data_IF_829395527319
#
_entry.id   IF_829395527319
#
_cell.length_a   1.000
_cell.length_b   1.000
_cell.length_c   1.000
_cell.angle_alpha   90.00
_cell.angle_beta   90.00
_cell.angle_gamma   90.00
#
_symmetry.space_group_name_H-M   'P 1'
#
loop_
_entity.id
_entity.type
_entity.pdbx_description
1 polymer ?
#
# COMPACT_ATOMS: atom_id res chain seq x y z
N UNK A 1 3.85 4.37 35.77
CA UNK A 1 2.80 4.80 34.94
C UNK A 1 2.06 3.59 34.21
N UNK A 2 0.95 3.90 34.28
CA UNK A 2 -0.34 2.73 33.28
C UNK A 2 -0.21 3.03 31.90
N UNK A 3 0.61 2.79 30.70
CA UNK A 3 0.65 2.75 29.62
C UNK A 3 -0.83 2.73 29.47
N UNK A 4 -1.32 1.60 29.43
CA UNK A 4 -3.20 1.37 29.01
C UNK A 4 -3.94 2.34 29.15
N UNK A 5 -4.10 2.49 30.55
CA UNK A 5 -4.49 3.45 30.70
C UNK A 5 -4.02 4.96 29.97
N UNK A 6 -3.28 5.31 29.95
CA UNK A 6 -2.89 6.74 29.07
C UNK A 6 -3.43 6.77 27.44
N UNK A 7 -3.21 5.47 27.14
CA UNK A 7 -3.72 4.75 25.82
C UNK A 7 -4.93 5.24 25.46
N UNK A 8 -5.99 4.71 26.39
CA UNK A 8 -7.44 4.65 26.56
C UNK A 8 -7.48 6.15 26.53
N UNK A 9 -7.52 6.96 27.51
CA UNK A 9 -7.36 8.19 27.67
C UNK A 9 -7.07 9.22 26.65
N UNK A 10 -6.07 9.08 26.03
CA UNK A 10 -5.30 10.30 25.06
C UNK A 10 -5.58 9.69 24.01
N UNK A 11 -5.84 8.38 23.63
CA UNK A 11 -5.86 8.12 22.08
C UNK A 11 -7.71 7.45 21.48
N UNK A 12 -8.06 6.89 22.92
CA UNK A 12 -9.19 6.45 23.02
C UNK A 12 -8.88 4.85 22.06
N UNK A 13 -7.97 4.41 22.75
CA UNK A 13 -7.42 2.92 22.10
C UNK A 13 -7.48 2.16 23.83
N UNK A 14 -8.55 1.73 23.69
CA UNK A 14 -8.71 0.34 24.77
C UNK A 14 -7.82 -0.93 25.07
N UNK A 15 -6.79 -1.12 23.77
CA UNK A 15 -5.47 -2.31 23.91
C UNK A 15 -4.90 -2.07 23.02
N UNK A 16 -3.39 -1.50 23.65
CA UNK A 16 -2.07 -2.14 22.91
C UNK A 16 -1.84 -3.53 22.24
N UNK A 17 -1.68 -3.09 21.25
CA UNK A 17 -0.98 -4.68 20.81
C UNK A 17 0.34 -5.17 21.33
N UNK A 18 0.82 -6.74 21.66
CA UNK A 18 2.11 -6.71 21.77
C UNK A 18 3.46 -6.08 21.76
N UNK A 19 3.34 -5.79 20.82
CA UNK A 19 4.58 -5.11 19.85
C UNK A 19 4.55 -3.41 20.04
N UNK A 20 3.34 -2.71 20.15
CA UNK A 20 3.23 -1.45 20.40
C UNK A 20 3.88 -1.20 21.87
N UNK A 21 2.85 -1.95 22.94
CA UNK A 21 3.36 -2.29 24.44
C UNK A 21 5.15 -2.38 25.06
N UNK A 22 5.16 -3.37 23.83
CA UNK A 22 6.69 -3.99 23.72
C UNK A 22 7.70 -2.41 23.55
N UNK A 23 7.62 -1.57 22.15
CA UNK A 23 8.38 -0.58 21.88
C UNK A 23 8.29 0.78 22.54
N UNK A 24 6.94 1.14 22.83
CA UNK A 24 6.86 2.11 24.33
C UNK A 24 7.14 2.21 25.62
N UNK A 25 7.21 0.37 26.07
CA UNK A 25 8.02 0.34 27.34
C UNK A 25 9.62 0.72 27.17
N UNK A 26 10.33 0.36 26.26
CA UNK A 26 11.59 0.00 25.62
C UNK A 26 12.02 1.73 25.71
N UNK A 27 10.78 2.92 25.05
CA UNK A 27 11.32 3.80 25.15
C UNK A 27 11.58 4.46 26.31
N UNK A 28 10.14 4.26 27.21
CA UNK A 28 10.49 4.41 28.23
C UNK A 28 11.20 4.17 29.54
N UNK A 29 11.56 3.04 29.49
CA UNK A 29 12.77 2.71 30.37
C UNK A 29 13.77 3.16 30.00
N UNK A 30 14.30 3.20 29.10
CA UNK A 30 15.35 3.68 27.92
C UNK A 30 15.58 5.29 28.29
N UNK A 31 14.91 5.97 28.94
CA UNK A 31 14.94 7.31 28.85
C UNK A 31 15.35 7.72 30.12
N UNK A 32 16.35 7.44 30.72
CA UNK A 32 17.81 7.55 31.71
C UNK A 32 18.79 8.20 31.20
N UNK A 33 19.53 9.25 31.95
CA UNK A 33 20.72 9.57 31.25
C UNK A 33 21.69 8.63 31.04
N UNK A 34 22.08 7.64 31.70
CA UNK A 34 23.13 7.11 32.19
C UNK A 34 23.16 6.08 31.24
N UNK A 35 22.47 5.96 29.90
CA UNK A 35 22.96 4.02 29.26
C UNK A 35 22.71 5.08 27.83
N UNK A 36 24.49 4.35 27.30
CA UNK A 36 24.57 4.27 25.91
C UNK A 36 23.17 3.78 25.10
N UNK A 37 22.27 3.94 24.68
CA UNK A 37 21.01 2.93 24.32
C UNK A 37 21.78 2.31 22.94
N UNK A 38 21.53 0.87 22.99
CA UNK A 38 21.56 0.42 21.56
C UNK A 38 20.22 1.18 20.17
N UNK A 39 20.34 1.52 19.08
CA UNK A 39 19.53 2.26 18.21
C UNK A 39 18.74 1.08 17.87
N UNK A 40 17.51 1.44 17.97
CA UNK A 40 16.36 0.25 17.71
C UNK A 40 15.65 0.20 16.78
N UNK A 41 15.76 -0.78 15.92
CA UNK A 41 14.69 -0.89 14.58
C UNK A 41 13.31 -1.77 14.69
N UNK A 42 12.58 -0.61 14.18
CA UNK A 42 10.95 -1.15 14.11
C UNK A 42 10.62 -1.84 13.46
N UNK A 43 10.56 -2.88 12.84
CA UNK A 43 9.39 -3.53 11.58
C UNK A 43 8.02 -4.07 11.91
N UNK A 44 7.36 -2.67 11.43
CA UNK A 44 5.99 -3.30 11.69
C UNK A 44 5.12 -2.38 10.63
N UNK A 45 4.55 -3.81 10.02
CA UNK A 45 3.80 -3.71 8.94
C UNK A 45 2.59 -2.23 8.84
N UNK A 46 2.35 -2.07 7.31
CA UNK A 46 0.97 -0.62 7.55
C UNK A 46 -0.06 -1.18 8.20
N UNK A 47 -0.72 -0.21 8.89
CA UNK A 47 -1.88 -0.06 9.51
C UNK A 47 -2.14 -0.55 10.69
N UNK A 48 -0.13 -0.91 11.27
CA UNK A 48 -0.58 -1.69 12.81
C UNK A 48 -0.10 -0.88 13.96
N UNK A 49 -0.38 0.77 13.43
CA UNK A 49 -0.52 1.54 14.66
C UNK A 49 0.97 2.26 14.82
N UNK A 50 2.08 2.40 13.78
CA UNK A 50 3.45 2.68 14.51
C UNK A 50 3.69 3.67 14.55
N UNK A 51 2.90 4.95 14.62
CA UNK A 51 2.54 6.32 14.92
C UNK A 51 2.42 6.69 16.70
N UNK A 52 1.70 5.40 17.37
CA UNK A 52 1.06 5.42 18.10
C UNK A 52 2.68 5.23 19.39
N UNK A 53 3.23 4.44 18.73
CA UNK A 53 4.73 3.98 19.70
C UNK A 53 5.52 4.85 19.90
N UNK A 54 5.18 5.97 19.38
CA UNK A 54 6.43 7.08 19.42
C UNK A 54 5.64 8.87 19.78
N UNK A 55 4.19 8.70 19.87
CA UNK A 55 3.13 9.33 20.06
C UNK A 55 3.08 9.14 21.87
N UNK A 56 2.80 8.46 22.39
CA UNK A 56 2.41 7.78 23.65
C UNK A 56 3.34 8.22 24.00
N UNK A 57 4.74 7.92 24.09
CA UNK A 57 6.21 8.10 25.23
C UNK A 57 6.42 9.75 24.89
N UNK A 58 5.81 10.38 23.98
CA UNK A 58 5.61 12.04 23.87
C UNK A 58 5.39 12.49 25.13
N UNK A 59 4.27 11.89 25.83
CA UNK A 59 3.58 12.16 27.06
C UNK A 59 3.97 12.39 28.15
N UNK A 60 5.78 11.63 28.36
CA UNK A 60 5.90 10.62 29.42
C UNK A 60 7.15 11.17 29.65
N UNK A 61 7.98 10.91 28.18
CA UNK A 61 9.59 11.18 28.48
C UNK A 61 9.94 12.52 28.87
N UNK A 62 11.02 12.80 29.42
CA UNK A 62 11.59 14.15 29.47
C UNK A 62 12.61 14.64 28.14
N UNK A 63 11.89 15.78 27.63
CA UNK A 63 13.16 16.44 26.59
C UNK A 63 12.43 16.23 25.13
N UNK A 64 13.40 16.44 24.02
CA UNK A 64 12.74 16.76 22.74
C UNK A 64 12.35 15.42 22.14
N UNK A 65 11.22 15.37 21.32
CA UNK A 65 11.09 13.92 20.09
C UNK A 65 11.53 14.87 19.13
N UNK A 66 12.20 14.34 18.42
CA UNK A 66 12.02 14.70 16.87
C UNK A 66 12.24 13.67 15.92
N UNK A 67 11.16 13.80 15.12
CA UNK A 67 10.63 12.91 14.23
C UNK A 67 11.02 13.21 12.74
N UNK A 68 11.26 12.38 11.99
CA UNK A 68 12.14 12.37 10.70
C UNK A 68 11.34 11.93 9.53
N UNK A 69 10.77 12.89 8.73
CA UNK A 69 9.70 12.02 7.84
C UNK A 69 10.47 12.00 6.07
N UNK A 70 9.96 10.96 5.37
CA UNK A 70 10.34 10.80 3.71
C UNK A 70 9.90 12.10 3.40
N UNK A 71 8.36 12.68 3.40
CA UNK A 71 7.16 13.27 2.67
C UNK A 71 6.75 14.20 3.63
N UNK A 72 7.01 15.40 3.05
CA UNK A 72 5.88 16.73 3.67
C UNK A 72 4.00 16.31 3.90
N UNK A 73 3.64 15.60 3.13
CA UNK A 73 2.26 14.78 3.15
C UNK A 73 1.97 14.10 4.67
N UNK A 74 3.36 12.91 4.66
CA UNK A 74 3.27 12.41 6.10
C UNK A 74 3.49 13.71 6.95
N UNK A 75 4.19 14.58 6.94
CA UNK A 75 4.24 15.61 7.99
C UNK A 75 2.92 16.23 8.42
N UNK A 76 2.23 16.82 7.68
CA UNK A 76 1.35 17.48 8.22
C UNK A 76 -0.12 16.40 8.35
N UNK A 77 0.20 15.28 7.89
CA UNK A 77 -1.16 14.21 8.46
C UNK A 77 -0.69 13.98 10.18
N UNK A 78 0.81 13.56 10.34
CA UNK A 78 1.23 13.13 11.96
C UNK A 78 1.21 14.66 12.61
N UNK A 79 1.41 15.68 12.49
CA UNK A 79 0.99 16.89 12.76
C UNK A 79 -0.69 17.39 13.44
N UNK A 80 -1.57 16.46 12.65
CA UNK A 80 -2.98 16.89 12.80
C UNK A 80 -3.28 15.54 13.71
N UNK A 81 -2.57 14.05 13.72
CA UNK A 81 -2.77 13.38 15.08
C UNK A 81 -2.53 13.90 16.06
N UNK A 82 -1.05 14.39 16.26
CA UNK A 82 -0.03 14.77 17.39
C UNK A 82 -1.75 16.22 18.24
N UNK A 83 -2.33 16.69 17.41
CA UNK A 83 -2.95 18.21 17.46
C UNK A 83 -4.14 17.71 18.22
N UNK A 84 -4.75 16.71 17.45
CA UNK A 84 -5.83 15.40 18.00
C UNK A 84 -5.75 15.29 19.30
N UNK A 85 -5.12 14.83 19.36
CA UNK A 85 -4.32 13.87 20.89
C UNK A 85 -4.14 14.94 22.02
N UNK A 86 -3.73 16.28 21.44
CA UNK A 86 -4.08 17.24 22.23
C UNK A 86 -2.03 17.44 22.85
N UNK A 87 -1.31 16.83 21.73
CA UNK A 87 0.38 16.91 22.08
C UNK A 87 0.46 17.92 21.21
N UNK A 88 0.90 19.20 21.86
CA UNK A 88 1.37 20.95 21.06
C UNK A 88 2.67 19.90 19.97
N UNK A 89 3.14 20.27 18.92
CA UNK A 89 4.10 19.92 17.90
C UNK A 89 4.31 21.37 17.43
N UNK A 90 5.74 21.15 16.69
CA UNK A 90 6.80 22.17 16.13
C UNK A 90 6.77 21.86 14.62
N UNK A 91 6.84 22.11 13.50
CA UNK A 91 7.19 21.24 12.41
C UNK A 91 8.24 22.36 11.42
N UNK A 92 9.11 22.15 11.42
CA UNK A 92 10.41 22.40 10.66
C UNK A 92 10.50 21.62 9.45
N UNK A 93 9.93 22.73 8.29
CA UNK A 93 10.76 21.97 6.73
C UNK A 93 10.70 23.01 5.84
N UNK A 94 11.13 23.15 4.47
CA UNK A 94 11.50 23.47 3.62
C UNK A 94 10.45 24.68 3.25
N UNK A 95 10.58 25.80 2.97
CA UNK A 95 10.21 27.09 2.11
C UNK A 95 9.62 27.82 3.54
N UNK A 96 9.67 27.91 4.74
CA UNK A 96 9.56 28.31 5.37
C UNK A 96 9.97 29.66 5.73
N UNK A 97 9.29 30.97 6.22
CA UNK A 97 10.02 32.12 5.89
C UNK A 97 10.85 31.97 7.34
N UNK A 98 11.84 33.17 7.53
CA UNK A 98 12.91 33.59 8.36
C UNK A 98 11.51 33.38 9.95
N UNK A 99 10.83 34.57 9.87
CA UNK A 99 10.12 34.57 10.90
C UNK A 99 8.59 33.19 11.38
N UNK A 100 8.22 32.66 10.37
CA UNK A 100 8.07 31.21 10.47
C UNK A 100 9.00 30.11 11.74
N UNK A 101 10.10 30.20 10.95
CA UNK A 101 11.14 29.05 11.88
C UNK A 101 11.55 29.64 12.89
N UNK A 102 11.89 30.86 12.69
CA UNK A 102 11.77 32.07 14.07
C UNK A 102 10.74 31.64 15.63
N UNK A 103 9.44 31.72 14.86
CA UNK A 103 8.55 31.04 15.61
C UNK A 103 8.41 29.54 16.17
N UNK A 104 9.17 28.47 15.41
CA UNK A 104 8.82 26.97 15.27
C UNK A 104 9.97 26.92 16.47
N UNK A 105 10.69 27.85 16.63
CA UNK A 105 12.15 27.49 17.23
C UNK A 105 11.71 28.14 18.70
N UNK A 106 11.01 29.33 18.86
CA UNK A 106 10.82 30.10 20.02
C UNK A 106 9.69 28.98 20.72
N UNK A 107 8.95 28.27 20.06
CA UNK A 107 7.12 27.39 20.53
C UNK A 107 8.56 26.10 21.20
N UNK A 108 9.75 25.93 20.52
CA UNK A 108 10.22 24.58 21.21
C UNK A 108 11.12 25.30 22.61
N UNK A 109 11.47 26.36 22.57
CA UNK A 109 12.55 26.99 23.90
C UNK A 109 10.89 27.28 24.83
N UNK A 110 9.86 27.62 24.76
CA UNK A 110 8.68 27.30 25.30
C UNK A 110 8.19 25.98 25.86
N UNK A 111 8.68 25.22 25.79
CA UNK A 111 8.33 23.78 25.68
C UNK A 111 7.51 23.20 25.10
N UNK A 112 7.32 22.97 23.55
CA UNK A 112 7.00 22.22 22.64
C UNK A 112 7.97 21.45 22.92
N UNK A 113 7.39 19.71 23.12
CA UNK A 113 8.06 18.65 23.06
C UNK A 113 8.08 18.20 21.84
N UNK A 114 7.82 17.92 21.17
CA UNK A 114 7.59 17.06 19.74
C UNK A 114 8.09 17.91 18.80
N UNK A 115 9.23 17.83 17.48
CA UNK A 115 9.53 18.17 16.34
C UNK A 115 9.33 17.44 15.24
N UNK A 116 8.61 17.67 14.41
CA UNK A 116 8.48 17.35 13.22
C UNK A 116 9.38 18.04 11.63
N UNK A 117 9.95 16.94 11.18
CA UNK A 117 11.07 17.58 10.41
C UNK A 117 11.10 16.60 8.86
N UNK A 118 11.41 16.93 7.77
CA UNK A 118 12.22 16.08 6.93
C UNK A 118 13.68 16.40 7.09
N UNK A 119 14.25 14.90 6.08
CA UNK A 119 15.77 15.37 5.97
C UNK A 119 16.92 16.74 5.54
N UNK A 120 16.18 17.42 4.15
CA UNK A 120 16.41 18.19 4.13
C UNK A 120 16.85 19.69 4.81
N UNK A 121 15.52 19.74 5.57
CA UNK A 121 15.55 20.62 6.78
C UNK A 121 16.56 20.13 8.03
N UNK A 122 16.46 18.93 8.81
CA UNK A 122 17.35 18.71 9.37
C UNK A 122 18.69 18.79 9.26
N UNK A 123 19.36 18.80 7.91
CA UNK A 123 20.40 18.77 7.15
C UNK A 123 20.92 20.24 7.25
N UNK A 124 20.43 21.17 7.95
CA UNK A 124 20.69 22.60 7.16
C UNK A 124 21.64 22.73 9.13
N UNK A 125 22.45 23.72 8.80
CA UNK A 125 23.54 23.91 9.83
C UNK A 125 22.64 24.72 11.17
N UNK A 126 21.96 25.72 10.51
CA UNK A 126 21.00 26.20 10.83
C UNK A 126 20.01 25.99 12.29
N UNK A 127 19.66 24.60 11.61
CA UNK A 127 18.82 24.03 12.26
C UNK A 127 19.75 22.39 13.12
N UNK A 128 20.17 22.28 13.04
CA UNK A 128 20.93 21.27 13.87
C UNK A 128 22.14 21.82 14.66
N UNK A 129 22.71 23.88 15.06
CA UNK A 129 22.58 24.18 16.07
C UNK A 129 21.78 24.62 17.15
N UNK A 130 20.47 25.01 16.62
CA UNK A 130 19.40 25.11 17.57
C UNK A 130 19.11 23.88 18.11
N UNK A 131 18.57 22.69 17.66
CA UNK A 131 18.34 21.47 18.11
C UNK A 131 18.96 21.15 19.08
N UNK A 132 20.47 21.10 18.87
CA UNK A 132 21.54 20.84 19.69
C UNK A 132 21.79 21.58 21.37
N UNK A 133 21.05 22.84 20.82
CA UNK A 133 20.76 23.76 22.36
C UNK A 133 20.06 22.76 23.15
N UNK A 134 19.22 21.48 23.21
CA UNK A 134 18.33 20.72 23.72
C UNK A 134 18.35 19.68 23.58
N UNK A 135 18.28 18.39 24.90
CA UNK A 135 18.39 17.37 24.90
C UNK A 135 17.18 16.50 23.76
N UNK A 136 17.72 15.86 23.25
CA UNK A 136 16.77 14.81 22.14
C UNK A 136 16.46 13.37 22.90
N UNK A 137 15.34 13.71 23.43
CA UNK A 137 14.88 12.42 24.55
C UNK A 137 15.06 10.91 23.28
N UNK A 138 14.58 11.33 22.60
CA UNK A 138 14.31 10.33 21.19
C UNK A 138 14.24 11.13 19.78
N UNK A 139 14.98 10.26 19.07
CA UNK A 139 15.00 10.65 17.18
C UNK A 139 14.32 9.35 16.87
N UNK A 140 13.49 9.70 16.03
CA UNK A 140 12.63 8.73 15.43
C UNK A 140 12.83 9.10 13.71
N UNK A 141 12.92 7.96 13.05
CA UNK A 141 13.37 7.74 11.45
C UNK A 141 11.82 6.93 10.77
N UNK A 142 11.39 7.84 10.36
CA UNK A 142 9.58 6.87 10.00
C UNK A 142 10.03 6.82 8.47
N UNK A 143 9.45 5.39 7.76
CA UNK A 143 9.55 4.52 7.08
C UNK A 143 11.03 4.88 6.38
N UNK A 144 12.25 4.10 7.52
CA UNK A 144 13.04 4.16 7.24
C UNK A 144 13.79 3.34 6.04
N UNK A 145 13.28 2.39 5.34
CA UNK A 145 13.32 2.08 3.97
C UNK A 145 13.60 2.78 3.05
N UNK A 146 13.09 4.00 2.59
CA UNK A 146 13.10 5.12 2.00
C UNK A 146 14.50 5.60 1.83
N UNK A 147 15.39 5.59 3.26
CA UNK A 147 16.55 6.08 3.42
C UNK A 147 17.68 4.97 2.16
N UNK A 148 17.47 3.61 2.04
CA UNK A 148 17.99 2.78 1.19
C UNK A 148 17.36 2.83 0.27
N UNK A 149 15.98 2.81 -0.26
CA UNK A 149 15.85 2.92 -1.87
C UNK A 149 15.79 4.01 -2.39
N UNK A 150 15.39 5.27 -1.73
CA UNK A 150 15.71 6.32 -2.63
C UNK A 150 16.40 7.55 -1.96
N UNK A 151 17.42 6.86 -1.21
CA UNK A 151 19.21 7.59 -0.73
C UNK A 151 19.96 7.19 -1.65
N UNK A 152 20.28 6.06 -2.72
CA UNK A 152 20.80 5.91 -3.93
C UNK A 152 20.63 6.82 -4.91
N UNK A 153 19.80 7.93 -5.24
CA UNK A 153 19.20 8.12 -6.45
C UNK A 153 18.48 9.24 -6.34
N UNK A 154 17.44 9.04 -6.12
CA UNK A 154 15.97 10.25 -5.96
C UNK A 154 16.21 11.42 -5.10
N UNK A 155 16.78 10.84 -3.80
CA UNK A 155 16.81 11.94 -2.47
C UNK A 155 18.20 11.62 -1.35
N UNK A 156 19.23 12.09 -2.32
CA UNK A 156 20.64 11.43 -1.61
C UNK A 156 20.59 12.13 -0.19
N UNK A 157 20.13 13.20 0.16
CA UNK A 157 20.26 13.56 1.55
C UNK A 157 20.21 12.43 2.21
N UNK A 158 18.84 11.50 2.18
CA UNK A 158 18.53 10.36 3.21
C UNK A 158 19.95 9.97 3.05
N UNK A 159 20.64 9.29 2.15
CA UNK A 159 22.05 8.50 2.53
C UNK A 159 22.94 9.29 3.64
N UNK A 160 23.28 10.66 4.03
CA UNK A 160 23.45 11.51 4.60
C UNK A 160 23.50 11.33 6.07
N UNK A 161 21.94 11.19 6.47
CA UNK A 161 21.14 11.52 7.53
C UNK A 161 22.30 10.83 8.72
N UNK A 162 22.99 9.89 8.69
CA UNK A 162 23.78 9.33 9.33
C UNK A 162 24.97 10.21 10.17
N UNK A 163 25.43 10.67 9.25
CA UNK A 163 26.63 12.16 9.44
C UNK A 163 26.04 13.51 10.55
N UNK A 164 24.81 13.51 9.82
CA UNK A 164 23.72 14.69 10.75
C UNK A 164 23.14 14.13 11.66
N UNK A 165 22.69 12.95 12.23
CA UNK A 165 22.32 12.56 13.43
C UNK A 165 23.49 12.88 14.57
N UNK A 166 24.53 12.05 14.32
CA UNK A 166 25.96 12.05 15.06
C UNK A 166 26.45 13.45 15.40
N UNK A 167 25.80 14.90 15.46
CA UNK A 167 26.06 15.69 15.71
C UNK A 167 25.17 16.41 17.09
N UNK A 168 24.27 15.32 16.81
CA UNK A 168 22.85 15.71 17.95
C UNK A 168 23.16 15.20 19.04
N UNK A 169 22.36 15.91 20.13
CA UNK A 169 22.65 15.19 21.16
C UNK A 169 21.07 14.24 21.61
N UNK A 170 21.97 13.12 20.57
CA UNK A 170 20.75 12.11 21.01
C UNK A 170 20.40 11.14 21.99
N UNK A 171 19.61 10.75 23.04
CA UNK A 171 19.92 9.54 23.54
C UNK A 171 19.01 8.47 23.01
N UNK A 172 18.54 7.98 22.40
CA UNK A 172 17.62 7.30 21.66
C UNK A 172 17.05 7.29 20.37
N UNK A 173 18.08 6.39 19.41
CA UNK A 173 17.58 6.51 18.12
C UNK A 173 16.63 5.30 17.20
N UNK A 174 15.64 5.41 17.23
CA UNK A 174 14.92 4.37 16.62
C UNK A 174 14.12 4.90 15.07
N UNK A 175 14.52 3.46 14.18
CA UNK A 175 14.58 3.42 12.69
C UNK A 175 12.97 2.93 12.99
N UNK A 176 11.95 3.52 12.70
CA UNK A 176 10.63 2.62 11.81
C UNK A 176 10.93 2.10 11.06
N UNK A 177 9.79 1.19 10.25
CA UNK A 177 9.95 1.01 8.86
C UNK A 177 8.81 -0.40 8.85
N UNK A 178 7.78 -0.42 7.63
CA UNK A 178 7.08 -1.25 7.32
C UNK A 178 7.50 -2.88 7.08
N UNK A 179 9.22 -2.73 6.17
CA UNK A 179 9.11 -4.19 5.66
C UNK A 179 11.15 -3.83 5.87
N UNK A 180 11.69 -4.40 6.46
CA UNK A 180 13.54 -4.73 5.91
C UNK A 180 13.74 -5.82 5.63
N UNK A 181 14.03 -6.45 4.42
CA UNK A 181 14.84 -7.52 4.12
C UNK A 181 16.18 -8.04 5.02
N UNK A 182 17.11 -8.38 5.19
CA UNK A 182 18.72 -8.47 5.40
C UNK A 182 19.22 -7.77 4.53
N UNK A 183 19.01 -6.68 3.14
CA UNK A 183 19.56 -6.34 2.89
C UNK A 183 19.69 -4.83 3.12
N UNK A 184 18.15 -4.27 3.35
CA UNK A 184 17.59 -3.28 3.74
C UNK A 184 18.40 -2.85 5.32
N UNK A 185 18.17 -3.87 6.08
CA UNK A 185 18.80 -3.73 7.54
C UNK A 185 20.44 -3.70 7.78
N UNK A 186 21.21 -4.45 6.52
CA UNK A 186 22.65 -3.89 5.86
C UNK A 186 22.45 -2.84 6.04
N UNK A 187 22.16 -2.10 4.95
CA UNK A 187 22.24 -0.77 4.50
C UNK A 187 21.85 0.22 5.49
N UNK A 188 21.20 0.10 6.01
CA UNK A 188 20.21 0.72 7.55
C UNK A 188 21.47 0.79 8.17
N UNK A 189 22.28 -0.53 8.73
CA UNK A 189 23.73 -0.49 9.36
C UNK A 189 24.53 0.36 9.07
N UNK A 190 24.94 0.30 7.78
CA UNK A 190 25.84 1.28 7.31
C UNK A 190 25.67 2.38 7.53
N UNK A 191 24.27 3.48 6.77
CA UNK A 191 23.94 4.58 6.19
C UNK A 191 23.81 5.17 7.64
N UNK A 192 23.61 4.85 8.86
CA UNK A 192 22.76 5.39 10.07
C UNK A 192 23.30 5.09 10.87
N UNK A 193 23.16 3.88 10.89
CA UNK A 193 24.17 3.16 12.74
C UNK A 193 25.35 3.28 12.59
N UNK A 194 25.90 3.31 11.92
CA UNK A 194 27.67 3.50 11.69
C UNK A 194 28.00 1.89 12.01
N UNK A 195 27.44 0.90 11.58
CA UNK A 195 27.55 -0.26 11.56
C UNK A 195 27.57 -1.09 13.28
N UNK A 196 27.01 -0.02 14.08
CA UNK A 196 26.36 -0.47 15.60
C UNK A 196 25.27 -1.72 15.96
N UNK A 197 25.41 -2.05 16.57
CA UNK A 197 24.27 -3.78 16.54
C UNK A 197 23.30 -2.78 17.40
N UNK A 198 22.10 -3.26 16.45
CA UNK A 198 20.78 -2.31 16.73
C UNK A 198 19.94 -3.73 17.71
N UNK A 199 18.77 -3.60 18.42
CA UNK A 199 18.34 -3.88 19.00
C UNK A 199 17.18 -3.93 17.77
N UNK A 200 16.65 -5.02 17.51
CA UNK A 200 15.27 -5.17 16.39
C UNK A 200 13.99 -5.83 17.00
N UNK A 201 13.24 -4.62 16.58
CA UNK A 201 11.96 -5.46 17.07
C UNK A 201 11.34 -5.53 15.87
N UNK A 202 10.44 -6.81 15.39
CA UNK A 202 10.15 -7.63 14.10
C UNK A 202 8.53 -7.62 14.61
N UNK A 203 7.57 -7.18 14.50
CA UNK A 203 6.48 -7.85 13.90
C UNK A 203 6.12 -8.17 12.73
N UNK A 204 5.13 -10.01 12.84
CA UNK A 204 5.03 -10.35 11.42
C UNK A 204 4.18 -9.40 10.51
N UNK A 205 4.53 -9.47 9.17
CA UNK A 205 4.08 -9.07 8.11
C UNK A 205 2.75 -9.35 8.10
N UNK A 206 2.30 -10.39 8.65
CA UNK A 206 0.84 -11.02 8.27
C UNK A 206 -0.13 -10.48 8.78
N UNK A 207 -0.75 -10.43 8.52
CA UNK A 207 -2.45 -9.82 8.61
C UNK A 207 -3.42 -10.51 8.51
N UNK A 208 -3.42 -11.45 9.67
CA UNK A 208 -4.81 -12.59 10.02
C UNK A 208 -5.97 -11.99 9.02
N UNK A 209 -6.71 -10.66 8.76
CA UNK A 209 -7.76 -10.31 8.64
C UNK A 209 -7.58 -10.05 6.65
N UNK A 210 -6.92 -10.42 6.36
CA UNK A 210 -6.83 -9.98 4.65
C UNK A 210 -6.16 -11.43 4.22
N UNK A 211 -7.90 -11.95 3.26
CA UNK A 211 -7.48 -13.31 2.69
C UNK A 211 -6.90 -12.69 1.18
N UNK A 212 -6.46 -13.84 0.40
CA UNK A 212 -5.22 -13.48 -0.79
C UNK A 212 -6.05 -14.27 -2.13
N UNK A 213 -6.61 -13.47 -3.05
CA UNK A 213 -7.06 -14.55 -4.09
C UNK A 213 -6.89 -14.27 -5.61
N UNK A 214 -6.54 -15.01 -6.15
CA UNK A 214 -6.38 -15.25 -7.46
C UNK A 214 -7.44 -15.18 -8.50
N UNK A 215 -7.95 -13.99 -9.47
CA UNK A 215 -8.54 -14.46 -10.70
C UNK A 215 -8.11 -14.49 -11.48
N UNK A 216 -8.54 -15.62 -12.54
CA UNK A 216 -7.43 -15.40 -13.67
C UNK A 216 -9.05 -14.96 -14.74
N UNK A 217 -8.80 -13.88 -15.23
CA UNK A 217 -9.16 -13.51 -16.05
C UNK A 217 -9.44 -12.72 -17.89
N UNK A 218 -9.91 -13.02 -18.67
CA UNK A 218 -10.11 -12.28 -20.35
C UNK A 218 -10.06 -11.19 -20.02
N UNK A 219 -10.64 -10.40 -19.17
CA UNK A 219 -11.15 -8.94 -18.83
C UNK A 219 -10.90 -8.35 -17.71
N UNK A 220 -9.75 -7.55 -17.66
CA UNK A 220 -9.71 -7.21 -16.20
C UNK A 220 -11.03 -6.16 -15.79
N UNK A 221 -11.09 -5.65 -16.59
CA UNK A 221 -12.71 -4.33 -16.61
C UNK A 221 -13.83 -5.19 -16.04
N UNK A 222 -14.11 -6.44 -16.78
CA UNK A 222 -15.12 -7.16 -16.27
C UNK A 222 -14.99 -7.90 -14.64
N UNK A 223 -13.79 -8.27 -14.67
CA UNK A 223 -13.39 -8.63 -12.87
C UNK A 223 -13.65 -7.71 -12.26
N UNK A 224 -13.16 -6.90 -12.45
CA UNK A 224 -13.71 -5.39 -11.23
C UNK A 224 -15.07 -5.47 -10.92
N UNK A 225 -15.30 -4.91 -12.12
CA UNK A 225 -16.55 -4.82 -11.86
C UNK A 225 -17.66 -5.61 -11.71
N UNK A 226 -17.41 -7.41 -12.07
CA UNK A 226 -18.20 -8.75 -10.90
C UNK A 226 -17.73 -8.87 -9.93
N UNK A 227 -16.42 -8.47 -9.32
CA UNK A 227 -16.14 -8.54 -7.83
C UNK A 227 -16.61 -7.67 -6.66
N UNK A 228 -16.72 -5.87 -7.41
CA UNK A 228 -17.44 -5.26 -6.81
C UNK A 228 -18.71 -5.07 -7.04
N UNK A 229 -19.67 -5.60 -7.58
CA UNK A 229 -20.80 -5.67 -7.31
C UNK A 229 -21.85 -5.53 -5.96
N UNK A 230 -21.07 -6.61 -5.08
CA UNK A 230 -21.76 -6.80 -4.03
C UNK A 230 -21.26 -5.52 -3.34
N UNK A 231 -22.22 -5.13 -2.34
CA UNK A 231 -21.77 -4.17 -0.91
C UNK A 231 -21.07 -4.16 -0.02
N UNK A 232 -20.87 -5.99 0.34
CA UNK A 232 -19.98 -6.30 1.21
C UNK A 232 -18.86 -6.10 0.79
N UNK A 233 -18.45 -5.98 -0.67
CA UNK A 233 -16.74 -5.92 -1.09
C UNK A 233 -16.59 -4.13 -1.13
N UNK A 234 -17.42 -3.36 -0.94
CA UNK A 234 -16.93 -2.06 -0.51
C UNK A 234 -16.99 -1.32 0.75
N UNK A 235 -16.20 -0.44 0.95
CA UNK A 235 -15.45 0.24 0.32
C UNK A 235 -13.88 -0.64 -0.53
N UNK A 236 -13.67 0.01 -2.00
CA UNK A 236 -12.69 -0.84 -2.51
C UNK A 236 -11.52 0.19 -3.10
N UNK A 237 -10.44 -0.23 -2.95
CA UNK A 237 -8.99 0.43 -3.81
C UNK A 237 -8.55 -0.78 -4.72
N UNK A 238 -8.38 0.25 -6.09
CA UNK A 238 -7.87 -0.88 -7.61
C UNK A 238 -6.80 0.13 -8.21
N UNK A 239 -5.92 -1.11 -7.51
CA UNK A 239 -3.99 -0.62 -8.11
C UNK A 239 -4.03 -0.95 -9.36
N UNK A 240 -3.65 0.25 -10.30
CA UNK A 240 -3.59 0.16 -12.00
C UNK A 240 -2.08 0.71 -11.77
N UNK A 241 -1.44 0.25 -12.99
CA UNK A 241 -0.21 0.16 -13.54
C UNK A 241 0.33 1.43 -13.71
N UNK A 242 -0.67 2.06 -14.26
CA UNK A 242 -0.23 4.12 -15.06
C UNK A 242 -1.61 4.83 -14.48
N UNK A 243 -1.04 6.03 -14.89
CA UNK A 243 -2.17 7.19 -14.76
C UNK A 243 -3.53 6.89 -15.84
N UNK A 244 -3.30 7.05 -16.90
CA UNK A 244 -4.29 6.58 -17.78
C UNK A 244 -4.71 5.19 -18.02
N UNK A 245 -3.77 4.02 -16.93
CA UNK A 245 -4.98 3.19 -16.46
C UNK A 245 -6.18 3.16 -15.79
N UNK A 246 -5.59 4.31 -14.68
CA UNK A 246 -6.77 4.73 -13.49
C UNK A 246 -7.75 5.41 -14.24
N UNK A 247 -7.65 6.89 -14.96
CA UNK A 247 -8.61 7.22 -15.20
C UNK A 247 -9.54 6.22 -16.18
N UNK A 248 -8.82 5.34 -17.39
CA UNK A 248 -9.60 4.86 -18.62
C UNK A 248 -10.70 3.69 -17.83
N UNK A 249 -10.40 2.94 -16.26
CA UNK A 249 -10.85 1.96 -15.74
C UNK A 249 -11.73 2.65 -14.76
N UNK A 250 -11.81 3.62 -13.92
CA UNK A 250 -12.72 4.16 -13.46
C UNK A 250 -13.74 4.68 -14.36
N UNK A 251 -13.67 5.92 -15.46
CA UNK A 251 -14.92 6.34 -16.27
C UNK A 251 -15.27 4.64 -16.63
N UNK A 252 -14.79 3.64 -17.21
CA UNK A 252 -15.52 2.36 -17.69
C UNK A 252 -16.52 1.74 -16.80
N UNK A 253 -15.94 1.70 -14.82
CA UNK A 253 -16.38 1.50 -14.13
C UNK A 253 -17.82 2.13 -13.73
N UNK A 254 -17.76 3.58 -13.91
CA UNK A 254 -18.71 4.59 -13.71
C UNK A 254 -19.64 4.40 -14.78
N UNK A 255 -19.68 4.08 -16.13
CA UNK A 255 -20.47 3.88 -17.21
C UNK A 255 -21.06 2.47 -16.70
N UNK A 256 -20.54 1.66 -16.00
CA UNK A 256 -21.01 0.08 -16.05
C UNK A 256 -22.00 0.15 -14.52
N UNK A 257 -21.53 0.72 -13.63
CA UNK A 257 -21.99 1.04 -12.47
C UNK A 257 -22.59 2.62 -11.97
N UNK A 258 -23.64 3.42 -12.55
CA UNK A 258 -23.44 4.64 -12.63
C UNK A 258 -24.57 5.26 -10.86
N UNK A 259 -24.93 3.76 -10.07
CA UNK A 259 -24.54 4.09 -8.80
C UNK A 259 -23.98 4.22 -7.73
N UNK A 260 -22.76 3.12 -8.21
CA UNK A 260 -22.09 2.85 -7.52
C UNK A 260 -20.92 4.12 -7.08
N UNK A 261 -20.29 5.46 -6.16
CA UNK A 261 -19.42 6.23 -6.58
C UNK A 261 -18.13 5.27 -6.76
N UNK A 262 -17.14 6.12 -7.87
CA UNK A 262 -15.84 5.67 -8.00
C UNK A 262 -15.48 6.64 -8.46
N UNK A 263 -14.08 7.29 -8.42
CA UNK A 263 -13.43 8.27 -8.58
C UNK A 263 -11.88 7.39 -9.08
N UNK A 264 -10.82 8.10 -9.45
CA UNK A 264 -9.59 7.71 -9.86
C UNK A 264 -8.06 8.76 -8.90
N UNK A 265 -7.26 8.50 -8.89
CA UNK A 265 -6.23 9.05 -7.74
C UNK A 265 -4.50 8.64 -8.36
N UNK A 266 -3.85 9.75 -9.13
CA UNK A 266 -2.10 9.46 -9.00
C UNK A 266 -1.63 10.71 -9.11
N UNK A 267 0.04 10.45 -8.84
CA UNK A 267 0.50 11.82 -8.88
C UNK A 267 0.46 12.43 -9.67
N UNK A 268 -0.04 12.73 -11.46
CA UNK A 268 -0.81 13.79 -12.26
C UNK A 268 -1.66 14.53 -11.94
N UNK A 269 -2.19 14.22 -10.71
CA UNK A 269 -3.36 15.52 -10.00
C UNK A 269 -2.92 16.54 -9.31
N UNK A 270 -3.08 17.77 -9.78
CA UNK A 270 -2.69 18.48 -8.58
C UNK A 270 -3.16 18.08 -7.22
N UNK A 271 -2.16 19.36 -6.01
CA UNK A 271 -2.27 18.97 -4.83
C UNK A 271 -3.61 19.21 -4.06
N UNK A 272 -4.64 20.35 -4.97
CA UNK A 272 -6.28 20.59 -4.49
C UNK A 272 -6.75 19.04 -5.12
N UNK A 273 -6.71 18.55 -6.15
CA UNK A 273 -7.53 17.41 -6.59
C UNK A 273 -7.21 16.53 -5.97
N UNK A 274 -5.86 16.22 -5.91
CA UNK A 274 -5.83 15.16 -4.91
C UNK A 274 -6.05 15.12 -3.35
N UNK A 275 -5.99 16.22 -2.41
CA UNK A 275 -6.62 16.46 -1.08
C UNK A 275 -8.10 16.15 -1.26
N UNK A 276 -8.64 16.35 -2.24
CA UNK A 276 -10.72 16.94 -2.58
C UNK A 276 -11.05 14.62 -2.83
N UNK A 277 -9.94 14.45 -3.48
CA UNK A 277 -10.79 13.09 -3.56
C UNK A 277 -9.88 12.44 -2.91
N UNK A 278 -8.91 12.49 -1.70
CA UNK A 278 -8.32 11.76 -0.44
C UNK A 278 -10.03 11.76 0.53
N UNK A 279 -10.03 12.86 0.45
CA UNK A 279 -11.36 13.47 1.30
C UNK A 279 -12.58 12.68 1.01
N UNK A 280 -13.10 12.63 -0.09
CA UNK A 280 -14.25 12.30 -0.99
C UNK A 280 -14.21 10.64 -0.89
N UNK A 281 -13.06 9.95 -0.80
CA UNK A 281 -12.83 8.43 -0.16
C UNK A 281 -12.82 8.49 1.04
N UNK A 282 -12.22 9.08 1.81
CA UNK A 282 -12.61 8.73 3.25
C UNK A 282 -14.06 9.07 3.79
N UNK A 283 -14.35 9.87 3.30
CA UNK A 283 -16.04 9.64 3.60
C UNK A 283 -16.87 9.02 3.41
N UNK A 284 -17.11 8.43 1.87
CA UNK A 284 -17.69 7.35 1.41
C UNK A 284 -17.60 5.62 1.75
N UNK A 285 -18.73 5.09 2.13
CA UNK A 285 -18.44 4.02 2.80
C UNK A 285 -18.61 2.86 1.80
N UNK A 286 -19.17 3.43 0.21
CA UNK A 286 -19.47 2.27 -0.76
C UNK A 286 -18.44 2.73 -1.82
N UNK A 287 -17.45 3.44 -1.64
CA UNK A 287 -16.15 4.25 -2.55
C UNK A 287 -15.61 3.41 -3.52
N UNK A 288 -15.60 3.18 -4.62
CA UNK A 288 -13.99 2.53 -5.67
C UNK A 288 -13.44 3.65 -6.03
N UNK A 289 -11.90 3.08 -5.43
CA UNK A 289 -11.03 4.10 -6.15
C UNK A 289 -10.05 3.23 -6.81
N UNK A 290 -9.97 4.10 -8.20
CA UNK A 290 -8.82 3.16 -9.06
C UNK A 290 -7.34 4.37 -8.71
N UNK A 291 -6.40 3.60 -8.32
CA UNK A 291 -5.28 4.44 -7.93
C UNK A 291 -4.07 3.84 -8.56
N UNK A 292 -3.12 4.65 -8.92
CA UNK A 292 -1.37 4.53 -8.78
C UNK A 292 -0.48 3.95 -7.85
N UNK A 293 0.52 2.96 -7.42
CA UNK A 293 1.27 3.68 -5.97
C UNK A 293 1.32 4.40 -5.31
N UNK A 294 1.01 5.80 -6.12
CA UNK A 294 1.02 6.77 -6.06
C UNK A 294 -0.31 7.43 -4.56
N UNK A 295 -0.92 6.61 -4.30
CA UNK A 295 -1.70 6.79 -3.59
C UNK A 295 -1.38 5.75 -2.43
N UNK A 296 -0.54 6.40 -1.84
CA UNK A 296 0.48 5.59 -0.49
C UNK A 296 0.39 5.96 0.67
N UNK A 297 1.15 7.20 0.75
CA UNK A 297 1.86 8.13 2.06
C UNK A 297 0.91 9.06 2.27
N UNK A 298 -0.21 8.59 3.68
CA UNK A 298 -0.68 9.54 3.97
C UNK A 298 -1.94 9.45 3.99
N UNK A 299 -2.60 8.61 2.99
CA UNK A 299 -4.40 8.37 3.05
C UNK A 299 -5.02 6.73 4.52
N UNK A 300 -5.49 7.39 5.50
CA UNK A 300 -5.71 6.63 6.95
C UNK A 300 -7.34 6.05 6.15
N UNK A 301 -7.64 5.25 5.05
CA UNK A 301 -9.24 4.98 5.06
C UNK A 301 -9.04 3.22 5.72
N UNK A 302 -9.75 3.48 7.24
CA UNK A 302 -9.71 2.04 8.02
C UNK A 302 -10.54 0.61 7.53
N UNK A 303 -11.64 1.10 6.57
CA UNK A 303 -12.76 0.10 6.36
C UNK A 303 -12.62 -0.19 4.80
N UNK A 304 -11.53 -0.27 4.35
CA UNK A 304 -11.62 -0.66 3.04
C UNK A 304 -11.71 -2.57 2.64
N UNK A 305 -12.66 -2.89 2.40
CA UNK A 305 -13.02 -4.36 2.27
C UNK A 305 -12.42 -4.71 1.12
N UNK A 306 -12.38 -4.16 0.04
CA UNK A 306 -11.24 -5.09 -1.19
C UNK A 306 -10.03 -4.63 -1.58
N UNK A 307 -9.38 -4.84 -1.86
CA UNK A 307 -8.08 -4.53 -2.67
C UNK A 307 -7.62 -4.96 -3.84
N UNK A 308 -7.72 -4.67 -4.52
CA UNK A 308 -7.66 -5.96 -6.34
C UNK A 308 -6.06 -4.76 -6.84
N UNK A 309 -5.42 -6.01 -7.27
CA UNK A 309 -4.20 -5.45 -8.05
C UNK A 309 -4.57 -5.39 -9.58
N UNK A 310 -4.75 -5.26 -10.69
CA UNK A 310 -4.52 -5.22 -12.03
C UNK A 310 -3.21 -5.23 -12.62
N UNK A 311 -2.18 -5.32 -11.74
CA UNK A 311 -0.79 -5.65 -12.07
C UNK A 311 -0.07 -6.41 -11.01
N UNK A 312 1.19 -6.75 -11.59
CA UNK A 312 1.88 -7.37 -10.35
C UNK A 312 2.83 -6.41 -9.64
N UNK A 313 2.87 -5.87 -8.54
CA UNK A 313 3.65 -5.14 -8.12
C UNK A 313 5.94 -5.63 -7.70
N UNK A 314 6.49 -4.56 -8.26
CA UNK A 314 7.72 -5.60 -8.02
C UNK A 314 8.51 -6.19 -7.49
N UNK A 315 7.64 -6.14 -6.07
CA UNK A 315 8.22 -7.27 -4.81
C UNK A 315 7.17 -7.69 -3.89
N UNK A 316 7.70 -8.40 -3.47
CA UNK A 316 6.05 -9.04 -2.27
C UNK A 316 6.12 -8.10 -1.30
N UNK A 317 6.81 -6.95 -1.28
CA UNK A 317 6.98 -6.27 -0.19
C UNK A 317 5.87 -5.07 -0.47
N UNK A 318 6.28 -4.60 -1.68
CA UNK A 318 5.39 -3.66 -2.36
C UNK A 318 3.63 -3.86 -2.06
N UNK A 319 3.89 -5.74 -2.83
CA UNK A 319 2.26 -6.36 -3.00
C UNK A 319 1.24 -6.10 -1.20
N UNK A 320 2.40 -6.79 -0.36
CA UNK A 320 2.10 -6.67 1.45
C UNK A 320 1.37 -5.15 1.40
N UNK A 321 2.40 -4.63 1.28
CA UNK A 321 1.99 -2.74 1.83
C UNK A 321 0.49 -2.02 1.04
N UNK A 322 0.20 -2.76 -0.48
CA UNK A 322 -0.56 -2.30 -1.26
C UNK A 322 -2.20 -2.78 -0.49
N UNK A 323 -1.80 -4.24 -0.23
CA UNK A 323 -2.64 -5.09 0.40
C UNK A 323 -3.18 -4.78 1.49
N UNK A 324 -2.06 -4.42 2.19
CA UNK A 324 -2.11 -3.58 3.47
C UNK A 324 -3.18 -2.64 3.75
N UNK A 325 -3.48 -1.89 2.87
CA UNK A 325 -4.83 -0.53 3.00
C UNK A 325 -6.01 -1.23 3.25
N UNK A 326 -6.09 -2.38 3.03
CA UNK A 326 -7.78 -2.78 3.20
C UNK A 326 -7.58 -2.95 4.94
N UNK A 327 -8.75 -3.33 5.33
CA UNK A 327 -8.73 -4.07 6.88
C UNK A 327 -8.46 -3.30 7.71
N UNK A 328 -8.05 -2.02 8.09
CA UNK A 328 -6.80 -1.45 9.06
C UNK A 328 -7.93 -1.57 10.10
N UNK A 329 -9.03 -1.54 10.52
CA UNK A 329 -9.96 -1.75 11.36
C UNK A 329 -10.26 -2.62 11.78
N UNK A 330 -9.36 -3.78 11.27
CA UNK A 330 -9.48 -5.36 12.05
C UNK A 330 -10.44 -6.27 11.38
N UNK A 331 -11.32 -5.43 10.55
CA UNK A 331 -12.64 -6.54 9.98
C UNK A 331 -11.57 -7.25 8.89
N UNK A 332 -11.82 -8.00 8.01
CA UNK A 332 -12.08 -8.95 7.20
C UNK A 332 -11.62 -7.90 6.07
N UNK A 333 -10.80 -8.34 4.87
CA UNK A 333 -10.76 -7.66 3.97
C UNK A 333 -10.01 -8.76 2.71
N UNK A 334 -10.27 -8.68 1.10
CA UNK A 334 -10.22 -9.72 0.29
C UNK A 334 -9.12 -8.86 -0.53
N UNK A 335 -7.92 -9.51 -0.94
CA UNK A 335 -7.14 -9.16 -1.69
C UNK A 335 -6.68 -9.76 -2.82
N UNK A 336 -7.14 -9.17 -4.25
CA UNK A 336 -7.57 -9.93 -5.13
C UNK A 336 -6.60 -9.79 -6.58
N UNK A 337 -5.70 -10.64 -6.84
CA UNK A 337 -4.82 -10.19 -7.75
C UNK A 337 -5.70 -10.46 -9.35
N UNK A 338 -5.31 -9.95 -9.97
CA UNK A 338 -6.36 -10.22 -11.61
C UNK A 338 -5.01 -10.70 -12.42
N UNK A 339 -5.20 -11.83 -12.88
CA UNK A 339 -3.90 -12.70 -13.28
C UNK A 339 -4.46 -12.83 -14.99
N UNK A 340 -3.86 -12.14 -16.03
CA UNK A 340 -4.26 -11.93 -17.69
C UNK A 340 -3.07 -12.30 -18.68
N UNK A 341 -3.34 -13.44 -19.06
CA UNK A 341 -2.84 -14.34 -19.79
C UNK A 341 -1.59 -14.80 -19.05
N UNK A 342 -0.79 -14.93 -20.37
CA UNK A 342 0.82 -15.56 -19.82
C UNK A 342 1.90 -14.08 -19.86
N UNK A 343 2.15 -13.96 -18.69
CA UNK A 343 3.08 -12.82 -17.94
C UNK A 343 4.46 -12.48 -19.18
N UNK A 344 4.20 -11.39 -19.65
CA UNK A 344 5.54 -11.33 -20.91
C UNK A 344 6.91 -10.99 -19.70
N UNK A 345 6.49 -11.21 -18.46
CA UNK A 345 8.01 -11.13 -18.08
C UNK A 345 7.79 -12.22 -16.46
N UNK A 346 8.24 -13.20 -16.25
CA UNK A 346 8.23 -13.93 -14.79
C UNK A 346 8.29 -12.97 -13.67
N UNK A 347 7.48 -11.85 -13.14
CA UNK A 347 7.23 -11.15 -11.32
C UNK A 347 7.83 -12.25 -10.47
N UNK A 348 8.12 -12.07 -9.59
CA UNK A 348 8.05 -12.65 -8.26
C UNK A 348 6.83 -13.17 -8.21
N UNK A 349 5.67 -12.12 -7.64
CA UNK A 349 4.31 -11.71 -7.42
C UNK A 349 3.61 -12.67 -8.20
N UNK A 350 3.72 -12.63 -9.92
CA UNK A 350 2.71 -13.17 -10.89
C UNK A 350 3.02 -14.89 -10.67
N UNK A 351 4.58 -15.45 -10.29
CA UNK A 351 4.80 -16.99 -10.02
C UNK A 351 4.07 -16.99 -8.84
N UNK A 352 4.33 -16.30 -7.74
CA UNK A 352 3.61 -17.15 -6.25
C UNK A 352 1.67 -16.97 -6.56
N UNK A 353 1.49 -15.89 -7.31
CA UNK A 353 0.06 -15.91 -7.55
C UNK A 353 -0.44 -16.81 -9.04
N UNK A 354 0.91 -17.37 -9.73
CA UNK A 354 0.07 -18.96 -10.45
C UNK A 354 0.19 -20.30 -10.29
N UNK A 355 0.65 -20.19 -8.57
CA UNK A 355 0.73 -21.60 -7.97
C UNK A 355 -1.18 -21.62 -7.75
N UNK A 356 -1.27 -22.84 -7.86
CA UNK A 356 -2.57 -23.97 -7.62
C UNK A 356 -2.20 -24.59 -6.54
N UNK A 357 -1.34 -25.16 -5.45
CA UNK A 357 -1.63 -26.36 -4.86
C UNK A 357 -0.21 -25.86 -3.28
N UNK A 358 0.06 -24.48 -3.61
CA UNK A 358 1.46 -23.94 -2.83
C UNK A 358 0.28 -22.71 -1.62
N UNK A 359 0.07 -22.85 -0.63
CA UNK A 359 -0.70 -21.43 -0.18
C UNK A 359 0.54 -20.07 -0.49
N UNK A 360 -0.70 -19.50 -1.40
CA UNK A 360 -0.10 -17.99 -1.68
C UNK A 360 0.32 -17.13 -0.11
N UNK A 361 -0.49 -17.56 0.95
CA UNK A 361 0.36 -16.47 2.09
C UNK A 361 1.97 -17.02 2.38
N UNK A 362 2.09 -18.10 2.76
CA UNK A 362 3.60 -18.74 3.40
C UNK A 362 4.21 -18.16 1.82
N UNK A 363 4.14 -18.43 0.80
CA UNK A 363 4.80 -17.71 -0.48
C UNK A 363 5.17 -16.20 -0.33
N UNK A 364 4.67 -15.19 0.33
CA UNK A 364 4.58 -13.80 0.22
C UNK A 364 5.14 -13.49 1.24
N UNK A 365 5.03 -14.29 2.12
CA UNK A 365 5.85 -14.31 3.67
C UNK A 365 7.27 -14.61 3.42
N UNK A 366 7.31 -16.27 2.92
CA UNK A 366 8.81 -16.35 2.81
C UNK A 366 9.70 -15.80 1.87
N UNK A 367 8.92 -14.98 0.94
CA UNK A 367 9.57 -14.21 0.16
C UNK A 367 10.29 -12.87 0.87
N UNK A 368 10.17 -12.27 2.29
CA UNK A 368 10.08 -11.78 3.24
C UNK A 368 11.39 -11.87 4.24
N UNK A 369 11.57 -13.40 3.87
CA UNK A 369 12.39 -14.12 5.32
C UNK A 369 11.51 -14.13 6.31
N UNK A 370 9.88 -14.55 6.04
CA UNK A 370 9.25 -15.00 7.56
C UNK A 370 8.52 -16.67 7.04
N UNK A 371 8.67 -16.81 8.13
CA UNK A 371 7.21 -18.16 8.26
C UNK A 371 6.55 -18.08 9.04
N UNK A 372 5.16 -18.40 7.95
CA UNK A 372 3.61 -18.18 8.24
C UNK A 372 3.47 -19.25 8.89
N UNK A 373 3.17 -19.05 10.63
CA UNK A 373 2.14 -20.88 10.91
C UNK A 373 1.42 -20.95 10.63
N UNK A 374 0.00 -20.30 9.85
CA UNK A 374 -1.77 -20.63 9.91
C UNK A 374 -2.21 -19.91 8.60
N UNK A 375 -2.17 -20.63 7.70
CA UNK A 375 -3.26 -19.79 6.42
C UNK A 375 -4.68 -19.06 7.27
N UNK A 376 -4.70 -17.58 7.50
CA UNK A 376 -5.77 -17.13 7.60
C UNK A 376 -6.87 -16.98 6.38
N UNK A 377 -6.35 -17.35 5.45
CA UNK A 377 -7.70 -17.53 4.28
C UNK A 377 -6.86 -17.12 2.64
N UNK A 378 -6.74 -17.88 1.86
CA UNK A 378 -6.05 -18.10 0.27
C UNK A 378 -7.08 -19.15 -0.50
N UNK A 379 -7.06 -18.86 -1.62
CA UNK A 379 -7.63 -19.32 -2.55
C UNK A 379 -7.43 -21.17 -2.52
N UNK A 380 -5.90 -21.45 -2.32
CA UNK A 380 -5.33 -22.80 -2.42
C UNK A 380 -5.48 -23.28 -1.37
N UNK A 381 -5.34 -22.85 -0.45
CA UNK A 381 -6.01 -23.31 1.45
C UNK A 381 -7.39 -23.57 1.54
N UNK A 382 -7.68 -22.60 1.26
CA UNK A 382 -9.55 -22.82 0.99
C UNK A 382 -10.07 -23.74 0.22
N UNK A 383 -9.67 -23.94 -1.05
CA UNK A 383 -9.99 -24.81 -2.29
C UNK A 383 -10.82 -24.39 -3.05
N UNK A 384 -10.34 -22.81 -2.76
CA UNK A 384 -11.04 -21.73 -4.14
C UNK A 384 -10.79 -21.59 -5.03
N UNK A 385 -9.77 -22.16 -6.00
CA UNK A 385 -8.89 -22.02 -6.82
C UNK A 385 -9.70 -22.25 -8.15
N UNK A 386 -10.05 -21.12 -9.12
CA UNK A 386 -10.69 -21.25 -10.18
C UNK A 386 -9.56 -21.32 -11.28
N UNK A 387 -9.96 -22.22 -11.88
CA UNK A 387 -8.84 -22.32 -13.03
C UNK A 387 -9.73 -21.91 -14.47
N UNK A 388 -10.95 -21.98 -14.38
CA UNK A 388 -11.56 -21.41 -15.76
C UNK A 388 -11.71 -19.95 -15.53
N UNK A 389 -11.93 -19.54 -16.95
CA UNK A 389 -11.63 -17.84 -17.07
C UNK A 389 -13.45 -17.58 -17.42
N UNK A 390 -13.95 -17.17 -16.81
CA UNK A 390 -15.41 -16.23 -17.40
C UNK A 390 -15.26 -15.87 -18.69
N UNK A 391 -16.08 -16.40 -19.33
CA UNK A 391 -16.52 -16.19 -21.30
C UNK A 391 -15.41 -16.79 -22.19
N UNK A 392 -14.53 -17.51 -21.44
CA UNK A 392 -13.81 -18.36 -22.59
C UNK A 392 -14.01 -19.36 -22.78
N UNK A 393 -15.01 -20.30 -22.80
CA UNK A 393 -16.18 -21.41 -23.21
C UNK A 393 -16.90 -20.54 -24.18
N UNK A 394 -17.92 -19.20 -23.91
CA UNK A 394 -18.84 -19.12 -24.73
C UNK A 394 -18.17 -18.25 -25.88
N UNK A 395 -17.09 -17.85 -26.20
CA UNK A 395 -16.36 -17.39 -27.30
C UNK A 395 -15.82 -18.44 -27.79
N UNK A 396 -15.05 -19.39 -27.04
CA UNK A 396 -14.39 -20.29 -28.08
C UNK A 396 -15.69 -21.85 -28.61
N UNK A 397 -16.72 -21.50 -28.01
CA UNK A 397 -17.74 -22.24 -28.71
C UNK A 397 -18.26 -21.74 -30.03
N UNK A 398 -18.82 -20.35 -30.04
CA UNK A 398 -19.19 -19.67 -30.89
C UNK A 398 -18.64 -19.77 -32.19
N UNK A 399 -17.24 -19.93 -31.86
CA UNK A 399 -15.76 -20.15 -33.20
C UNK A 399 -16.20 -21.36 -33.75
N UNK A 400 -16.23 -22.20 -32.71
CA UNK A 400 -16.08 -23.77 -33.41
C UNK A 400 -17.47 -23.96 -33.63
N UNK A 401 -18.52 -23.52 -33.50
CA UNK A 401 -19.94 -24.25 -34.05
C UNK A 401 -19.44 -23.47 -35.47
N UNK A 402 -19.33 -21.71 -35.84
CA UNK A 402 -19.20 -21.57 -37.20
C UNK A 402 -17.83 -20.78 -37.19
N UNK A 403 -16.87 -21.78 -37.91
CA UNK A 403 -15.55 -21.61 -37.85
C UNK A 403 -15.74 -20.49 -38.69
N UNK A 404 -14.75 -19.50 -38.96
CA UNK A 404 -14.68 -18.50 -40.28
C UNK A 404 -15.88 -17.41 -40.41
N UNK A 405 -16.81 -17.84 -40.13
CA UNK A 405 -18.04 -16.70 -39.93
C UNK A 405 -17.86 -15.58 -39.17
N UNK A 406 -16.95 -15.18 -38.35
CA UNK A 406 -16.82 -14.21 -37.21
C UNK A 406 -15.58 -12.96 -37.63
N UNK A 407 -15.58 -11.84 -37.28
CA UNK A 407 -14.70 -10.93 -37.16
C UNK A 407 -14.71 -10.18 -35.87
N UNK A 408 -13.76 -9.63 -35.38
CA UNK A 408 -14.14 -9.43 -33.98
C UNK A 408 -14.96 -8.84 -33.58
N UNK A 409 -15.53 -7.74 -34.52
CA UNK A 409 -16.68 -6.86 -33.99
C UNK A 409 -18.08 -7.60 -34.27
N UNK A 410 -18.31 -8.42 -35.35
CA UNK A 410 -19.28 -9.12 -35.53
C UNK A 410 -19.31 -10.21 -34.84
N UNK A 411 -18.30 -11.06 -34.28
CA UNK A 411 -18.43 -11.94 -32.40
C UNK A 411 -18.80 -11.50 -31.08
N UNK A 412 -18.36 -9.94 -30.95
CA UNK A 412 -18.72 -9.62 -30.37
C UNK A 412 -19.87 -9.09 -29.91
N UNK A 413 -20.74 -8.02 -31.22
CA UNK A 413 -22.13 -8.21 -31.39
C UNK A 413 -22.86 -9.22 -31.26
N UNK A 414 -22.31 -10.76 -31.69
CA UNK A 414 -22.93 -11.95 -31.71
C UNK A 414 -23.15 -12.47 -30.06
N UNK A 415 -22.11 -12.40 -29.60
CA UNK A 415 -21.88 -12.83 -28.09
C UNK A 415 -22.56 -11.92 -27.05
N UNK A 416 -22.72 -10.50 -27.44
CA UNK A 416 -24.02 -9.53 -26.58
C UNK A 416 -24.73 -9.40 -26.87
N UNK A 417 -25.53 -10.33 -28.08
CA UNK A 417 -27.17 -9.75 -27.85
C UNK A 417 -27.87 -10.47 -27.66
N UNK A 418 -28.45 -10.56 -26.85
CA UNK A 418 -30.08 -11.64 -25.68
C UNK A 418 -30.71 -12.34 -26.96
N UNK A 419 -31.01 -11.18 -27.93
CA UNK A 419 -32.13 -12.18 -28.67
C UNK A 419 -31.41 -13.31 -29.24
N UNK A 420 -30.53 -13.44 -29.20
CA UNK A 420 -29.98 -14.64 -30.40
C UNK A 420 -29.89 -15.87 -29.42
N UNK A 421 -30.92 -16.91 -29.80
CA UNK A 421 -30.81 -18.42 -28.96
C UNK A 421 -29.39 -19.06 -29.18
N UNK A 422 -28.45 -19.22 -28.30
CA UNK A 422 -27.39 -19.42 -27.97
C UNK A 422 -27.60 -21.05 -27.44
N UNK A 423 -27.90 -21.91 -28.25
CA UNK A 423 -27.92 -23.30 -28.26
C UNK A 423 -26.74 -23.67 -27.68
N UNK A 424 -25.53 -23.46 -28.60
CA UNK A 424 -24.18 -24.41 -28.10
C UNK A 424 -23.21 -23.23 -27.57
N UNK A 425 -23.11 -21.92 -27.81
CA UNK A 425 -22.36 -21.06 -27.37
C UNK A 425 -22.36 -20.40 -26.39
N UNK A 426 -23.33 -20.28 -25.50
CA UNK A 426 -23.48 -19.39 -24.09
C UNK A 426 -23.90 -17.52 -24.85
N UNK A 427 -24.22 -16.73 -23.83
CA UNK A 427 -24.35 -15.71 -24.61
C UNK A 427 -23.11 -14.65 -23.06
N UNK A 428 -23.01 -13.75 -23.74
CA UNK A 428 -22.21 -12.54 -22.64
C UNK A 428 -23.08 -11.04 -22.69
N UNK A 429 -24.15 -11.41 -23.04
CA UNK A 429 -24.68 -10.15 -22.96
C UNK A 429 -24.67 -9.70 -20.85
N UNK A 430 -24.49 -9.54 -20.39
CA UNK A 430 -24.25 -9.09 -18.73
C UNK A 430 -22.58 -8.55 -19.31
N UNK A 431 -21.95 -8.68 -20.32
CA UNK A 431 -20.61 -7.91 -20.79
C UNK A 431 -20.54 -6.65 -21.73
N UNK A 432 -20.01 -5.21 -21.55
CA UNK A 432 -19.46 -4.62 -22.00
C UNK A 432 -19.01 -5.27 -23.58
N UNK A 433 -19.46 -4.35 -24.60
CA UNK A 433 -18.84 -4.56 -25.92
C UNK A 433 -17.64 -4.42 -25.76
N UNK A 434 -16.57 -3.58 -24.93
CA UNK A 434 -15.32 -3.16 -24.87
C UNK A 434 -14.27 -4.50 -23.91
N UNK A 435 -15.34 -5.39 -23.18
CA UNK A 435 -14.85 -6.39 -22.19
C UNK A 435 -14.29 -7.49 -23.02
N UNK A 436 -15.76 -7.99 -24.09
CA UNK A 436 -15.85 -8.68 -25.11
C UNK A 436 -14.54 -8.87 -25.98
N UNK A 437 -14.13 -7.83 -26.65
CA UNK A 437 -13.23 -7.00 -27.64
C UNK A 437 -11.89 -7.92 -26.69
N UNK A 438 -11.90 -7.16 -25.38
CA UNK A 438 -10.53 -7.60 -24.75
C UNK A 438 -10.22 -8.60 -24.68
N UNK A 439 -11.25 -9.38 -24.23
CA UNK A 439 -11.05 -10.91 -23.83
C UNK A 439 -10.92 -11.64 -25.41
N UNK A 440 -11.86 -11.30 -26.63
CA UNK A 440 -11.03 -11.83 -27.88
C UNK A 440 -9.66 -11.56 -28.66
N UNK A 441 -9.46 -10.32 -28.02
CA UNK A 441 -7.61 -9.74 -28.06
C UNK A 441 -6.99 -10.67 -27.45
N UNK A 442 -7.30 -10.88 -26.15
CA UNK A 442 -6.32 -12.29 -24.98
C UNK A 442 -6.13 -13.47 -25.98
N UNK A 443 -7.27 -13.82 -26.30
CA UNK A 443 -7.53 -15.36 -26.96
C UNK A 443 -6.93 -15.27 -28.06
N UNK A 444 -6.84 -14.29 -28.49
CA UNK A 444 -5.67 -14.20 -29.95
C UNK A 444 -4.27 -13.90 -29.73
N UNK A 445 -3.92 -13.36 -28.32
CA UNK A 445 -2.35 -13.19 -28.40
C UNK A 445 -2.14 -14.75 -27.51
N UNK A 446 -3.08 -15.39 -26.83
CA UNK A 446 -2.46 -16.81 -26.52
C UNK A 446 -2.71 -17.77 -26.80
N UNK A 447 -2.73 -17.33 -28.73
CA UNK A 447 -3.08 -18.62 -29.87
C UNK A 447 -4.22 -19.43 -30.27
N UNK A 448 -5.38 -18.78 -29.12
CA UNK A 448 -6.30 -19.32 -28.86
C UNK A 448 -7.43 -19.42 -30.10
N UNK A 449 -7.34 -18.33 -30.18
CA UNK A 449 -8.06 -18.10 -31.69
C UNK A 449 -6.83 -17.53 -32.74
N UNK A 450 -7.14 -18.06 -33.62
CA UNK A 450 -6.64 -17.39 -34.88
C UNK A 450 -7.37 -16.29 -35.73
N UNK A 451 -6.68 -15.30 -36.84
CA UNK A 451 -7.10 -14.47 -37.08
C UNK A 451 -6.61 -14.53 -39.09
N UNK A 452 -7.72 -14.80 -40.46
CA UNK A 452 -6.95 -14.93 -41.46
C UNK A 452 -6.61 -13.46 -41.74
N UNK A 453 -5.66 -13.51 -42.62
CA UNK A 453 -4.53 -12.31 -43.01
C UNK A 453 -5.43 -11.41 -43.84
N UNK A 454 -6.13 -12.27 -44.44
CA UNK A 454 -7.07 -11.45 -46.00
C UNK A 454 -8.49 -11.41 -45.52
N UNK A 455 -8.79 -11.95 -44.89
CA UNK A 455 -10.93 -11.19 -44.26
C UNK A 455 -10.50 -10.83 -43.15
N UNK A 456 -10.01 -10.88 -42.27
CA UNK A 456 -9.79 -10.90 -40.65
C UNK A 456 -10.75 -11.82 -40.10
N UNK A 457 -11.26 -12.71 -40.85
CA UNK A 457 -12.25 -13.65 -39.62
C UNK A 457 -11.44 -14.64 -38.73
N UNK A 458 -12.04 -15.17 -37.79
CA UNK A 458 -11.52 -15.21 -36.73
C UNK A 458 -12.15 -17.07 -36.62
N UNK A 459 -11.10 -17.99 -36.13
CA UNK A 459 -11.25 -19.37 -35.83
C UNK A 459 -10.28 -20.11 -34.67
N UNK A 460 -10.74 -21.17 -34.40
CA UNK A 460 -10.09 -21.82 -33.35
C UNK A 460 -9.14 -22.50 -34.09
N UNK A 461 -7.85 -23.19 -34.19
CA UNK A 461 -6.98 -23.51 -34.70
C UNK A 461 -7.28 -25.10 -33.78
N UNK A 462 -6.84 -26.11 -34.83
CA UNK A 462 -7.91 -28.01 -34.41
C UNK A 462 -6.29 -27.66 -33.48
N UNK A 463 -7.08 -28.70 -32.40
CA UNK A 463 -5.53 -28.77 -31.72
C UNK A 463 -4.59 -29.90 -32.10
#
# INVERSE_FOLDING_TARGET
MDIHALAQERFNIPYLRPFQELVISDIIENDRPSSHHRPTVVILPTGSGKSLCFMLPALVVDGLIVIVYPLLSLMNDQRRRFERAGIACAQLQGGQSPTERRACFASIDAGTKVVITNAETLSQASVITQLSRHTISLLVLDEAHTIVSWGKGFRPILAELGPIIRHLPIRQLLLFTATADNTVLAELGRLILSNRKAHLIKASSDRENISYHTARVLSKRRAVNTFLSSPESRPALVFCPTRRTCETMSAHYREANPTIPASFYHAGLSKAERRERESWFIENSEAVLFATNAFGMGVDKSDIRTVIHTYAPPDALSFLQESGRGGRDGKHCHSLFLLQGPPSAPSLITSIFSQTDRCIRALLLKALDEEGQHCSGCDVCDHTVFTKREGEEAILNALRYKPFSYTTVTLMNHLADDTIRHRHSGHLSSWQRSEIIEAIGLLIAEGKIRRLKRSGRLFCPLR
#
